data_IF_339802168212
#
_entry.id   IF_339802168212
#
_cell.length_a   1.000
_cell.length_b   1.000
_cell.length_c   1.000
_cell.angle_alpha   90.00
_cell.angle_beta   90.00
_cell.angle_gamma   90.00
#
_symmetry.space_group_name_H-M   'P 1'
#
loop_
_entity.id
_entity.type
_entity.pdbx_description
1 polymer ?
#
# COMPACT_ATOMS: atom_id res chain seq x y z
N UNK A 1 13.36 -20.54 -3.23
CA UNK A 1 12.84 -19.88 -3.02
C UNK A 1 11.35 -19.20 -3.20
N UNK A 2 11.27 -18.50 -4.52
CA UNK A 2 10.20 -17.88 -4.83
C UNK A 2 8.91 -18.62 -5.39
N UNK A 3 8.95 -19.92 -5.17
CA UNK A 3 7.88 -20.98 -4.59
C UNK A 3 7.11 -21.09 -3.26
N UNK A 4 8.17 -21.21 -2.51
CA UNK A 4 8.00 -20.70 -0.53
C UNK A 4 7.58 -19.68 -0.95
N UNK A 5 7.55 -18.38 -1.50
CA UNK A 5 7.10 -17.29 -0.90
C UNK A 5 5.30 -16.66 -1.24
N UNK A 6 5.19 -17.31 -2.48
CA UNK A 6 3.77 -17.59 -3.07
C UNK A 6 2.79 -18.34 -2.44
N UNK A 7 3.69 -19.90 -2.21
CA UNK A 7 2.97 -21.02 -1.37
C UNK A 7 2.74 -20.40 0.31
N UNK A 8 3.36 -19.28 0.62
CA UNK A 8 3.63 -18.63 2.41
C UNK A 8 2.00 -17.71 2.18
N UNK A 9 2.01 -16.67 1.01
CA UNK A 9 1.02 -15.66 0.73
C UNK A 9 -0.10 -16.30 0.83
N UNK A 10 -0.46 -17.57 -0.42
CA UNK A 10 -1.82 -18.05 0.34
C UNK A 10 -2.04 -18.65 1.21
N UNK A 11 -0.87 -19.87 2.02
CA UNK A 11 -1.25 -20.11 3.57
C UNK A 11 -1.82 -19.09 3.97
N UNK A 12 -1.30 -18.16 4.03
CA UNK A 12 -1.56 -16.65 5.40
C UNK A 12 -2.66 -15.98 4.62
N UNK A 13 -3.23 -16.33 3.29
CA UNK A 13 -4.59 -15.80 2.38
C UNK A 13 -5.54 -17.11 3.27
N UNK A 14 -5.63 -18.07 2.73
CA UNK A 14 -6.60 -18.88 3.31
C UNK A 14 -6.72 -19.25 5.24
N UNK A 15 -5.54 -19.22 5.88
CA UNK A 15 -5.65 -19.33 7.30
C UNK A 15 -5.11 -18.05 7.92
N UNK A 16 -4.78 -17.00 7.92
CA UNK A 16 -3.87 -16.12 7.92
C UNK A 16 -2.75 -16.19 8.73
N UNK A 17 -2.07 -15.44 9.07
CA UNK A 17 -0.92 -15.52 9.36
C UNK A 17 -0.50 -16.34 10.56
N UNK A 18 -1.06 -16.11 11.70
CA UNK A 18 -1.16 -17.39 13.18
C UNK A 18 -1.67 -18.60 12.70
N UNK A 19 -2.75 -18.99 12.11
CA UNK A 19 -2.76 -20.09 11.68
C UNK A 19 -1.97 -21.04 10.62
N UNK A 20 -1.35 -20.18 9.94
CA UNK A 20 -0.18 -20.39 9.03
C UNK A 20 0.95 -20.98 9.94
N UNK A 21 1.69 -22.54 9.26
CA UNK A 21 2.42 -23.48 9.33
C UNK A 21 3.23 -23.77 8.90
N UNK A 22 4.99 -23.56 8.96
CA UNK A 22 5.57 -24.14 7.93
C UNK A 22 5.26 -25.48 6.88
N UNK A 23 4.48 -26.54 7.83
CA UNK A 23 3.39 -27.69 6.86
C UNK A 23 2.56 -26.86 5.53
N UNK A 24 1.97 -26.40 6.14
CA UNK A 24 1.17 -25.73 5.15
C UNK A 24 2.13 -25.18 3.91
N UNK A 25 2.97 -24.56 3.89
CA UNK A 25 3.50 -24.04 3.28
C UNK A 25 4.45 -24.64 2.59
N UNK A 26 5.04 -25.89 2.74
CA UNK A 26 5.90 -26.88 2.61
C UNK A 26 4.76 -27.96 1.47
N UNK A 27 3.48 -28.32 1.67
CA UNK A 27 2.60 -28.42 0.85
C UNK A 27 2.06 -27.85 0.14
N UNK A 28 1.33 -26.48 -0.11
CA UNK A 28 1.31 -25.47 -1.19
C UNK A 28 2.55 -25.52 -1.99
N UNK A 29 3.81 -25.47 -1.45
CA UNK A 29 4.68 -25.69 -2.29
C UNK A 29 5.29 -26.54 -3.26
N UNK A 30 4.64 -27.56 -2.69
CA UNK A 30 5.25 -29.01 -2.95
C UNK A 30 6.20 -29.15 -3.29
N UNK A 31 6.81 -29.01 -1.90
CA UNK A 31 8.61 -29.24 -1.23
C UNK A 31 8.61 -30.03 -0.31
N UNK A 32 9.74 -29.83 0.43
CA UNK A 32 10.53 -30.56 1.69
C UNK A 32 10.53 -29.88 2.71
N UNK A 33 10.18 -30.01 4.24
CA UNK A 33 10.70 -29.18 5.38
C UNK A 33 12.30 -29.04 4.97
N UNK A 34 12.79 -30.12 4.64
CA UNK A 34 14.43 -29.69 4.25
C UNK A 34 14.92 -28.44 3.48
N UNK A 35 14.04 -28.42 2.45
CA UNK A 35 14.09 -27.12 1.46
C UNK A 35 13.41 -26.04 1.94
N UNK A 36 12.48 -26.17 2.57
CA UNK A 36 12.16 -24.99 3.69
C UNK A 36 13.08 -24.70 4.67
N UNK A 37 13.94 -24.81 5.15
CA UNK A 37 15.38 -24.45 6.11
C UNK A 37 16.30 -24.20 5.91
N UNK A 38 16.53 -24.83 4.70
CA UNK A 38 17.69 -24.43 3.54
C UNK A 38 17.24 -22.75 3.32
N UNK A 39 16.49 -22.12 3.59
CA UNK A 39 16.33 -20.32 3.27
C UNK A 39 15.90 -19.70 4.36
N UNK A 40 15.02 -20.63 5.17
CA UNK A 40 14.53 -19.67 6.53
C UNK A 40 14.39 -20.54 7.47
N UNK A 41 14.65 -20.07 8.48
CA UNK A 41 14.91 -20.49 9.99
C UNK A 41 13.85 -20.72 10.76
N UNK A 42 12.26 -20.20 10.09
CA UNK A 42 11.08 -20.31 10.72
C UNK A 42 9.84 -19.52 9.78
N UNK A 43 8.80 -19.42 10.43
CA UNK A 43 7.85 -18.35 9.56
C UNK A 43 7.76 -17.10 9.75
N UNK A 44 8.56 -16.68 10.52
CA UNK A 44 8.75 -15.14 11.11
C UNK A 44 9.83 -15.02 9.69
N UNK A 45 10.76 -15.79 9.73
CA UNK A 45 11.90 -15.54 8.92
C UNK A 45 11.31 -15.32 7.14
N UNK A 46 10.76 -16.17 6.92
CA UNK A 46 9.60 -15.94 5.84
C UNK A 46 9.02 -15.10 5.16
N UNK A 47 8.35 -14.19 6.13
CA UNK A 47 7.33 -13.50 6.37
C UNK A 47 8.01 -12.21 6.23
N UNK A 48 9.22 -11.90 6.66
CA UNK A 48 10.13 -10.75 6.69
C UNK A 48 10.65 -10.64 5.25
N UNK A 49 10.68 -12.03 4.47
CA UNK A 49 11.53 -12.14 3.47
C UNK A 49 10.21 -11.48 2.72
N UNK A 50 8.94 -11.84 2.98
CA UNK A 50 7.86 -11.35 1.84
C UNK A 50 7.66 -9.81 2.36
N UNK A 51 7.96 -9.20 3.17
CA UNK A 51 7.68 -7.94 4.24
C UNK A 51 8.77 -7.05 3.47
N UNK A 52 9.79 -7.24 2.85
CA UNK A 52 10.97 -6.91 2.64
C UNK A 52 10.77 -6.69 0.93
N UNK A 53 9.98 -7.65 0.35
CA UNK A 53 9.70 -7.34 -0.99
C UNK A 53 8.73 -6.68 -1.59
N UNK A 54 7.40 -6.60 -0.59
CA UNK A 54 6.65 -5.67 -0.59
C UNK A 54 7.18 -4.23 -0.31
N UNK A 55 7.68 -3.96 0.48
CA UNK A 55 8.28 -2.80 0.76
C UNK A 55 8.95 -2.26 0.19
N UNK A 56 10.00 -3.20 -0.80
CA UNK A 56 10.90 -2.77 -1.98
C UNK A 56 9.60 -2.21 -3.27
N UNK A 57 8.52 -3.14 -3.44
CA UNK A 57 7.99 -2.77 -4.38
C UNK A 57 7.11 -1.46 -4.30
N UNK A 58 6.39 -1.45 -2.52
CA UNK A 58 6.17 -0.19 -2.22
C UNK A 58 7.38 1.16 -2.23
N UNK A 59 8.49 1.07 -1.97
CA UNK A 59 9.53 2.00 -2.48
C UNK A 59 9.86 2.81 -4.17
N UNK A 60 9.63 1.44 -4.51
CA UNK A 60 9.42 1.94 -6.13
C UNK A 60 8.67 2.97 -6.73
N UNK A 61 7.24 2.40 -6.15
CA UNK A 61 6.26 2.76 -6.41
C UNK A 61 5.99 4.68 -5.49
N UNK A 62 6.33 4.63 -4.56
CA UNK A 62 7.06 6.36 -4.11
C UNK A 62 7.72 6.72 -4.80
N UNK A 63 8.75 6.18 -5.14
CA UNK A 63 10.02 7.07 -5.91
C UNK A 63 9.57 7.53 -7.04
N UNK A 64 8.11 6.62 -8.02
CA UNK A 64 7.85 7.03 -9.33
C UNK A 64 7.23 8.51 -8.69
N UNK A 65 6.56 8.57 -7.65
CA UNK A 65 5.99 10.07 -7.53
C UNK A 65 7.07 11.06 -7.32
N UNK A 66 7.89 10.86 -7.33
CA UNK A 66 9.28 12.49 -6.32
C UNK A 66 10.23 12.38 -7.41
N UNK A 67 10.44 11.24 -8.89
CA UNK A 67 11.38 11.55 -9.88
C UNK A 67 11.27 12.26 -10.80
N UNK A 68 11.73 13.58 -10.93
CA UNK A 68 11.94 14.39 -11.63
C UNK A 68 12.03 14.18 -13.10
N UNK A 69 10.99 14.60 -14.08
CA UNK A 69 10.43 14.02 -15.38
C UNK A 69 9.83 12.84 -15.28
N UNK A 70 9.48 12.15 -14.05
CA UNK A 70 8.26 11.24 -13.99
C UNK A 70 7.03 11.55 -15.09
N UNK A 71 6.32 10.53 -15.40
CA UNK A 71 5.28 10.48 -16.29
C UNK A 71 3.90 10.89 -15.66
N UNK A 72 4.18 10.09 -14.22
CA UNK A 72 2.79 10.63 -13.53
C UNK A 72 2.94 12.46 -13.21
N UNK A 73 1.96 13.03 -13.68
CA UNK A 73 1.11 13.90 -13.53
C UNK A 73 0.36 14.42 -12.15
N UNK A 74 0.71 13.66 -10.73
CA UNK A 74 0.28 13.63 -10.02
C UNK A 74 -0.94 14.63 -9.58
N UNK A 75 -0.95 15.54 -9.89
CA UNK A 75 -1.90 16.85 -9.84
C UNK A 75 -3.31 16.91 -11.10
N UNK A 76 -2.93 16.24 -12.33
CA UNK A 76 -3.94 15.60 -12.76
C UNK A 76 -4.91 14.43 -12.49
N UNK A 77 -6.15 14.42 -12.77
CA UNK A 77 -6.86 13.15 -12.99
C UNK A 77 -6.19 12.11 -13.46
N UNK A 78 -5.82 11.72 -14.64
CA UNK A 78 -5.44 10.99 -14.75
C UNK A 78 -3.84 10.29 -14.48
N UNK A 79 -3.02 11.23 -14.29
CA UNK A 79 -1.80 10.74 -13.79
C UNK A 79 -2.14 11.09 -11.94
N UNK A 80 -3.22 10.61 -11.15
CA UNK A 80 -3.53 10.15 -10.13
C UNK A 80 -4.07 8.84 -10.16
N UNK A 81 -4.81 9.10 -11.03
CA UNK A 81 -5.45 7.53 -11.60
C UNK A 81 -4.72 6.16 -11.88
N UNK A 82 -3.70 6.51 -12.85
CA UNK A 82 -2.30 6.15 -12.94
C UNK A 82 -1.69 5.08 -11.58
N UNK A 83 -1.81 6.30 -10.81
CA UNK A 83 -0.83 5.76 -9.81
C UNK A 83 -1.50 4.83 -8.75
N UNK A 84 -3.30 5.81 -8.58
CA UNK A 84 -4.16 4.71 -7.89
C UNK A 84 -4.20 3.13 -8.15
N UNK A 85 -4.10 2.79 -9.55
CA UNK A 85 -4.52 1.75 -10.23
C UNK A 85 -2.81 0.69 -9.97
N UNK A 86 -1.75 1.51 -10.07
CA UNK A 86 -0.05 1.08 -9.43
C UNK A 86 -0.72 0.46 -8.31
N UNK A 87 -1.11 1.37 -6.75
CA UNK A 87 -1.19 0.92 -5.65
C UNK A 87 -2.50 -0.09 -5.80
N UNK A 88 -3.47 -0.11 -6.22
CA UNK A 88 -4.31 -1.19 -6.37
C UNK A 88 -3.76 -2.66 -6.50
N UNK A 89 -2.85 -2.72 -7.40
CA UNK A 89 -2.64 -3.55 -7.99
C UNK A 89 -0.96 -4.16 -7.32
N UNK A 90 -0.28 -3.21 -6.44
CA UNK A 90 0.47 -3.50 -5.13
C UNK A 90 -0.30 -4.19 -3.80
N UNK A 91 -1.37 -3.46 -3.47
CA UNK A 91 -2.40 -4.38 -2.64
C UNK A 91 -2.66 -5.51 -2.51
N UNK A 92 -3.41 -5.70 -3.98
CA UNK A 92 -4.19 -7.02 -4.25
C UNK A 92 -2.87 -8.06 -4.40
N UNK A 93 -1.58 -7.95 -4.67
CA UNK A 93 -0.76 -8.80 -4.63
C UNK A 93 0.05 -9.14 -3.16
N UNK A 94 -0.20 -7.99 -2.27
CA UNK A 94 0.36 -8.53 -0.86
C UNK A 94 -1.01 -8.50 -0.27
N UNK A 95 -2.34 -8.02 -0.17
CA UNK A 95 -3.05 -8.39 0.68
C UNK A 95 -3.14 -8.66 1.72
N UNK A 96 -2.60 -10.29 1.77
CA UNK A 96 -2.64 -11.14 2.75
C UNK A 96 -1.49 -10.57 4.18
N UNK A 97 -0.58 -9.95 3.56
CA UNK A 97 0.08 -9.17 4.78
C UNK A 97 -0.01 -8.34 5.52
N UNK A 98 -1.28 -7.36 4.28
CA UNK A 98 -1.59 -5.83 4.84
C UNK A 98 -2.79 -5.84 5.64
N UNK A 99 -3.41 -7.10 5.69
CA UNK A 99 -4.82 -7.61 6.46
C UNK A 99 -3.79 -7.96 7.27
N UNK A 100 -2.35 -8.16 7.56
CA UNK A 100 -2.24 -8.96 8.88
C UNK A 100 -0.97 -7.95 9.48
N UNK A 101 -1.04 -7.06 9.13
CA UNK A 101 0.16 -6.20 9.14
C UNK A 101 0.30 -5.64 10.72
N UNK A 102 -0.77 -5.32 11.16
CA UNK A 102 -0.89 -4.83 12.87
C UNK A 102 -0.02 -6.01 13.68
N UNK A 103 -0.88 -7.27 13.58
CA UNK A 103 -0.39 -8.72 13.84
C UNK A 103 0.91 -8.62 13.41
N UNK A 104 1.19 -8.54 12.97
CA UNK A 104 2.91 -8.64 12.20
C UNK A 104 3.49 -7.94 12.73
N UNK A 105 3.42 -6.68 13.13
CA UNK A 105 4.29 -5.80 13.90
C UNK A 105 4.21 -5.85 15.30
N UNK A 106 3.31 -6.59 15.69
CA UNK A 106 3.25 -7.07 17.25
C UNK A 106 4.33 -7.63 17.39
N UNK A 107 4.48 -8.99 16.80
CA UNK A 107 5.04 -10.15 16.65
C UNK A 107 6.72 -10.09 16.95
N UNK A 108 7.20 -9.13 15.95
CA UNK A 108 8.27 -9.03 15.25
C UNK A 108 8.86 -7.90 14.89
N UNK A 109 10.16 -7.32 15.92
CA UNK A 109 10.45 -5.69 16.07
C UNK A 109 10.94 -5.24 14.29
N UNK A 110 11.58 -6.64 13.90
CA UNK A 110 12.41 -6.27 12.69
C UNK A 110 11.30 -5.79 11.36
N UNK A 111 10.29 -6.83 11.32
CA UNK A 111 8.86 -6.52 10.80
C UNK A 111 8.13 -5.29 11.44
N UNK A 112 7.94 -5.19 12.21
CA UNK A 112 7.63 -3.58 12.53
C UNK A 112 8.42 -2.46 12.23
N UNK A 113 9.77 -2.76 12.17
CA UNK A 113 10.85 -1.76 11.62
C UNK A 113 10.89 -1.37 10.24
N UNK A 114 10.64 -2.47 9.11
CA UNK A 114 10.10 -2.51 8.10
C UNK A 114 9.00 -1.93 7.36
N UNK A 115 8.20 -2.18 8.43
CA UNK A 115 6.91 -1.94 7.72
C UNK A 115 6.76 0.10 8.07
N UNK A 116 7.18 0.23 9.19
CA UNK A 116 7.43 1.70 9.71
C UNK A 116 8.50 2.45 8.39
N UNK A 117 9.41 1.86 8.30
CA UNK A 117 10.33 2.34 6.94
C UNK A 117 9.69 2.73 5.72
N UNK A 118 8.87 1.40 5.40
CA UNK A 118 7.96 1.53 4.40
C UNK A 118 6.84 2.74 3.85
N UNK A 119 6.31 2.52 5.56
CA UNK A 119 4.87 3.52 5.39
C UNK A 119 5.62 5.18 5.42
N UNK A 120 6.76 5.33 6.20
CA UNK A 120 7.23 6.61 6.31
C UNK A 120 8.02 7.13 4.77
N UNK A 121 8.62 6.51 4.34
CA UNK A 121 8.64 6.73 2.84
C UNK A 121 8.05 7.02 1.87
N UNK A 122 6.60 6.49 1.89
CA UNK A 122 5.41 6.32 1.36
C UNK A 122 4.88 7.77 1.78
N UNK A 123 4.78 8.24 2.72
CA UNK A 123 4.40 9.41 3.42
C UNK A 123 4.60 10.33 2.69
N UNK A 124 6.23 10.59 2.82
CA UNK A 124 7.05 11.41 2.52
C UNK A 124 7.17 12.11 1.48
N UNK A 125 6.24 11.23 0.22
CA UNK A 125 6.56 11.11 -1.14
C UNK A 125 5.29 11.58 -1.44
N UNK A 126 4.03 11.61 -0.87
CA UNK A 126 2.91 11.62 -0.78
C UNK A 126 2.74 13.58 -0.52
N UNK A 127 3.47 13.89 0.77
CA UNK A 127 3.75 14.91 1.55
C UNK A 127 4.23 15.71 0.57
N UNK A 128 5.30 15.87 0.04
CA UNK A 128 6.16 15.90 -1.37
C UNK A 128 5.30 17.16 -2.20
N UNK A 129 3.88 15.58 -2.31
CA UNK A 129 2.96 16.27 -3.68
C UNK A 129 1.82 17.65 -3.33
N UNK A 130 1.41 16.99 -1.83
CA UNK A 130 0.28 17.83 -1.31
C UNK A 130 1.10 19.21 -0.95
N UNK A 131 2.28 18.85 -0.44
CA UNK A 131 2.69 20.70 -0.53
C UNK A 131 2.68 21.57 -1.43
N UNK A 132 2.72 21.19 -3.08
CA UNK A 132 3.18 21.60 -3.92
C UNK A 132 1.45 22.32 -4.67
N UNK A 133 0.07 22.34 -3.75
CA UNK A 133 -1.01 22.37 -3.89
C UNK A 133 -1.10 23.90 -3.04
N UNK A 134 -1.32 25.05 -3.85
CA UNK A 134 -1.90 26.27 -2.76
C UNK A 134 -3.46 26.11 -2.97
N UNK A 135 -4.09 26.16 -1.33
CA UNK A 135 -5.53 25.93 -0.85
C UNK A 135 -5.84 26.73 -0.24
N UNK A 136 -7.18 27.14 -0.32
CA UNK A 136 -7.73 28.29 0.92
C UNK A 136 -7.50 27.53 1.90
N UNK A 137 -7.94 26.19 2.70
CA UNK A 137 -7.54 25.54 3.73
C UNK A 137 -6.31 24.78 3.58
N UNK A 138 -5.18 25.42 4.76
CA UNK A 138 -4.27 24.59 5.11
C UNK A 138 -4.07 23.13 5.52
N UNK A 139 -3.38 22.09 4.98
CA UNK A 139 -3.26 21.00 5.49
C UNK A 139 -1.62 21.16 6.08
N UNK A 140 -1.89 20.15 6.76
CA UNK A 140 -0.37 19.22 7.48
C UNK A 140 -0.10 18.93 6.20
N UNK A 141 1.20 18.55 5.37
CA UNK A 141 1.15 17.64 4.10
C UNK A 141 1.34 16.09 4.53
N UNK A 142 2.06 16.17 6.04
CA UNK A 142 2.19 15.18 6.51
C UNK A 142 0.92 13.86 6.89
N UNK A 143 0.34 14.85 7.61
CA UNK A 143 -1.58 14.15 8.25
C UNK A 143 -1.93 13.75 6.89
N UNK A 144 -2.15 14.78 5.66
CA UNK A 144 -2.61 14.65 4.73
C UNK A 144 -2.08 13.21 4.20
N UNK A 145 -0.79 13.16 3.57
CA UNK A 145 -0.39 11.93 3.13
C UNK A 145 -0.52 10.61 4.32
N UNK A 146 -0.72 10.46 5.54
CA UNK A 146 -1.30 9.67 6.28
C UNK A 146 -2.64 9.16 6.00
N UNK A 147 -3.81 10.20 5.84
CA UNK A 147 -4.95 10.40 5.77
C UNK A 147 -5.52 9.45 3.75
N UNK A 148 -4.35 9.74 2.90
CA UNK A 148 -4.70 9.14 1.82
C UNK A 148 -3.73 7.34 1.81
N UNK A 149 -2.95 7.40 2.62
CA UNK A 149 -2.40 5.88 2.70
C UNK A 149 -3.59 5.00 3.52
N UNK A 150 -4.26 5.46 4.61
CA UNK A 150 -5.51 4.85 5.51
C UNK A 150 -6.35 5.28 4.48
N UNK A 151 -6.85 5.77 3.68
CA UNK A 151 -8.15 5.91 2.48
C UNK A 151 -7.83 4.68 1.72
N UNK A 152 -6.64 4.80 0.98
CA UNK A 152 -6.60 3.70 -0.33
C UNK A 152 -6.42 2.15 0.84
N UNK A 153 -5.99 1.91 1.67
CA UNK A 153 -6.10 0.69 2.35
C UNK A 153 -7.12 0.65 2.87
N UNK A 154 -7.99 1.28 3.88
CA UNK A 154 -8.98 0.90 4.09
C UNK A 154 -10.66 0.59 3.07
N UNK A 155 -10.11 1.10 1.96
CA UNK A 155 -11.23 1.54 0.61
C UNK A 155 -10.90 -0.08 0.19
N UNK A 156 -9.57 -0.45 0.20
CA UNK A 156 -9.48 -1.89 -0.61
C UNK A 156 -9.59 -3.13 0.25
N UNK A 157 -9.71 -2.67 1.56
CA UNK A 157 -9.84 -3.76 2.65
C UNK A 157 -11.16 -4.09 3.24
N UNK A 158 -12.09 -3.06 2.94
CA UNK A 158 -13.62 -3.12 2.94
C UNK A 158 -14.45 -3.32 2.07
N UNK A 159 -13.93 -3.21 0.41
CA UNK A 159 -14.74 -3.76 -0.48
C UNK A 159 -14.31 -4.90 -0.88
N UNK A 160 -13.32 -6.14 -0.05
CA UNK A 160 -13.16 -7.46 -0.54
C UNK A 160 -14.03 -7.67 0.74
N UNK A 161 -14.09 -7.31 1.87
CA UNK A 161 -14.44 -7.52 3.18
C UNK A 161 -16.23 -7.35 2.92
N UNK A 162 -16.62 -6.75 1.94
CA UNK A 162 -18.36 -7.00 1.77
C UNK A 162 -18.61 -7.52 0.29
N UNK A 163 -17.18 -8.20 -0.62
CA UNK A 163 -17.17 -8.77 -1.30
C UNK A 163 -17.37 -8.01 -2.69
N UNK A 164 -17.12 -6.95 -3.06
CA UNK A 164 -17.08 -6.60 -3.85
C UNK A 164 -16.06 -5.83 -4.52
N UNK A 165 -15.57 -5.85 -5.83
CA UNK A 165 -14.29 -5.99 -6.18
C UNK A 165 -13.89 -4.28 -6.48
N UNK A 166 -12.57 -4.12 -6.38
CA UNK A 166 -11.72 -2.87 -6.65
C UNK A 166 -11.86 -2.77 -8.03
N UNK A 167 -12.65 -2.26 -9.00
CA UNK A 167 -13.11 -2.43 -10.07
C UNK A 167 -12.33 -1.36 -10.76
N UNK A 168 -12.51 -0.99 -11.89
CA UNK A 168 -12.28 0.32 -12.52
C UNK A 168 -12.74 1.51 -12.14
N UNK A 169 -14.29 1.04 -12.02
CA UNK A 169 -14.91 2.36 -11.42
C UNK A 169 -15.16 2.72 -9.95
N UNK A 170 -14.66 1.78 -9.16
CA UNK A 170 -13.84 1.77 -7.89
C UNK A 170 -12.88 2.13 -7.33
N UNK A 171 -11.62 2.21 -8.47
CA UNK A 171 -10.74 3.14 -8.59
C UNK A 171 -10.68 4.30 -9.21
N UNK A 172 -11.89 5.01 -10.24
CA UNK A 172 -12.00 5.90 -11.02
C UNK A 172 -12.51 7.04 -9.51
N UNK A 173 -13.53 6.50 -8.76
CA UNK A 173 -14.38 6.80 -7.61
C UNK A 173 -13.02 7.37 -6.62
N UNK A 174 -12.46 6.33 -5.92
CA UNK A 174 -11.61 6.81 -4.84
C UNK A 174 -10.68 7.93 -5.65
N UNK A 175 -10.00 7.84 -6.66
CA UNK A 175 -9.19 8.98 -7.33
C UNK A 175 -9.85 10.26 -7.79
N UNK A 176 -11.21 10.25 -8.03
CA UNK A 176 -11.55 11.41 -7.63
C UNK A 176 -12.39 12.31 -6.82
N UNK A 177 -12.00 11.56 -5.80
CA UNK A 177 -12.29 12.06 -4.08
C UNK A 177 -11.09 12.28 -3.29
N UNK A 178 -9.74 11.85 -4.26
CA UNK A 178 -8.42 12.12 -3.49
C UNK A 178 -8.00 13.24 -4.43
N UNK A 179 -8.65 13.51 -5.47
CA UNK A 179 -7.88 14.01 -6.65
C UNK A 179 -8.94 15.20 -6.39
N UNK A 180 -9.83 15.68 -5.78
CA UNK A 180 -10.74 16.56 -4.92
C UNK A 180 -10.12 17.23 -3.32
N UNK A 181 -9.92 16.36 -2.78
CA UNK A 181 -9.46 16.85 -1.62
C UNK A 181 -8.27 16.99 -1.64
N UNK A 182 -7.52 16.71 -2.15
CA UNK A 182 -6.10 16.93 -2.80
C UNK A 182 -5.50 17.71 -3.53
N UNK A 183 -5.32 16.88 -4.88
CA UNK A 183 -4.49 17.35 -6.36
C UNK A 183 -5.50 18.74 -7.07
N UNK A 184 -6.62 18.94 -6.53
CA UNK A 184 -7.26 19.80 -7.50
C UNK A 184 -6.57 21.66 -6.66
N UNK A 185 -6.35 22.50 -7.72
CA UNK A 185 -6.06 23.52 -7.45
C UNK A 185 -7.50 24.62 -6.57
N UNK A 186 -7.23 24.83 -5.62
CA UNK A 186 -8.26 25.72 -4.93
C UNK A 186 -8.92 26.67 -6.28
N UNK A 187 -10.11 26.61 -6.39
CA UNK A 187 -10.75 27.96 -7.05
C UNK A 187 -10.89 29.16 -5.92
N UNK A 188 -10.30 30.14 -6.77
CA UNK A 188 -10.51 30.94 -6.27
C UNK A 188 -11.57 31.40 -6.34
N UNK A 189 -12.13 31.83 -4.80
CA UNK A 189 -13.29 32.18 -4.54
C UNK A 189 -13.66 33.72 -4.86
N UNK A 190 -13.85 33.80 -5.85
CA UNK A 190 -14.68 35.06 -6.01
C UNK A 190 -15.17 35.63 -5.13
N UNK A 191 -14.55 36.77 -5.03
CA UNK A 191 -15.32 37.89 -3.84
C UNK A 191 -16.20 38.39 -5.16
N UNK A 192 -17.65 38.48 -5.41
CA UNK A 192 -18.11 38.98 -6.22
C UNK A 192 -19.35 39.60 -5.04
N UNK A 193 -19.32 40.68 -5.05
CA UNK A 193 -20.38 41.58 -4.47
C UNK A 193 -20.52 41.96 -3.69
N UNK A 194 -20.35 42.69 -2.67
CA UNK A 194 -20.82 42.93 -1.50
C UNK A 194 -20.37 44.54 -0.73
N UNK A 195 -20.44 45.46 -1.71
CA UNK A 195 -20.68 46.81 -1.51
C UNK A 195 -20.75 48.10 -2.38
#
# INVERSE_FOLDING_TARGET
MRRLLDAAMKAIDERGYHGTRVQDVVDIANTSHGTFYLYFSNKEDLVRALTVEAASEATKMSRAMTEAGSALELHSWEGLRQWVRGYSILWSRYAPLFRSWTDLAAIDEGIADQIRRMVLAHRDAIAARVAEVDRPHALDPDTAAMAVIALLDRFHFLREFVGEPVDEAALDTVTTVMHRALFAPGGRVSQAEGA
#
